data_IF_135315316747
#
_entry.id   IF_135315316747
#
_cell.length_a   1.000
_cell.length_b   1.000
_cell.length_c   1.000
_cell.angle_alpha   90.00
_cell.angle_beta   90.00
_cell.angle_gamma   90.00
#
_symmetry.space_group_name_H-M   'P 1'
#
loop_
_entity.id
_entity.type
_entity.pdbx_description
1 polymer ?
#
# COMPACT_ATOMS: atom_id res chain seq x y z
N UNK A 1 -13.27 3.07 2.08
CA UNK A 1 -12.08 2.42 2.35
C UNK A 1 -11.28 2.29 1.36
N UNK A 2 -10.36 3.31 0.91
CA UNK A 2 -8.93 2.50 0.07
C UNK A 2 -7.89 2.27 0.60
N UNK A 3 -7.53 1.32 0.42
CA UNK A 3 -6.41 0.16 1.02
C UNK A 3 -5.51 -0.21 -0.35
N UNK A 4 -4.19 0.57 0.17
CA UNK A 4 -2.78 0.70 -0.72
C UNK A 4 -1.64 -0.69 -0.17
N UNK A 5 -1.61 -1.10 -1.05
CA UNK A 5 -0.04 -2.48 -0.80
C UNK A 5 0.93 -1.95 -1.43
N UNK A 6 1.84 -1.44 -0.74
CA UNK A 6 3.11 -1.09 -1.56
C UNK A 6 4.37 -1.64 -2.28
N UNK A 7 4.35 -2.94 -1.89
CA UNK A 7 5.29 -4.26 -2.05
C UNK A 7 4.64 -5.25 -2.06
N UNK A 8 3.45 -5.47 -2.67
CA UNK A 8 2.80 -6.88 -2.75
C UNK A 8 3.72 -7.75 -3.64
N UNK A 9 4.71 -7.94 -4.35
CA UNK A 9 5.23 -9.02 -5.07
C UNK A 9 5.75 -9.82 -4.17
N UNK A 10 6.40 -9.32 -3.23
CA UNK A 10 7.18 -10.32 -2.02
C UNK A 10 6.10 -11.07 -1.28
N UNK A 11 5.09 -11.01 -1.00
CA UNK A 11 3.74 -11.41 -0.56
C UNK A 11 2.82 -12.14 -1.37
N UNK A 12 2.70 -11.74 -2.21
CA UNK A 12 1.51 -12.69 -3.55
C UNK A 12 2.41 -12.34 -4.77
N UNK A 13 3.24 -13.00 -5.45
CA UNK A 13 3.98 -13.18 -6.48
C UNK A 13 2.87 -13.81 -7.95
N UNK A 14 1.73 -13.92 -7.23
CA UNK A 14 0.51 -14.19 -8.35
C UNK A 14 -0.33 -15.86 -7.82
N UNK A 15 0.41 -16.51 -6.98
CA UNK A 15 0.14 -17.82 -6.59
C UNK A 15 -0.96 -18.09 -5.46
N UNK A 16 -1.08 -16.70 -4.85
CA UNK A 16 -2.12 -16.31 -3.39
C UNK A 16 -3.42 -15.13 -4.38
N UNK A 17 -4.35 -15.16 -3.46
CA UNK A 17 -5.43 -14.46 -3.89
C UNK A 17 -5.35 -13.19 -2.76
N UNK A 18 -6.02 -12.15 -3.48
CA UNK A 18 -6.29 -10.59 -2.94
C UNK A 18 -7.63 -10.71 -2.82
N UNK A 19 -8.40 -11.73 -2.95
CA UNK A 19 -9.94 -11.41 -2.81
C UNK A 19 -10.44 -11.60 -1.25
N UNK A 20 -9.88 -11.40 -0.56
CA UNK A 20 -10.14 -11.46 1.00
C UNK A 20 -9.68 -10.03 1.74
N UNK A 21 -9.23 -9.31 0.66
CA UNK A 21 -8.23 -8.24 1.07
C UNK A 21 -9.21 -7.01 0.51
N UNK A 22 -9.87 -7.14 -0.80
CA UNK A 22 -10.73 -6.64 -2.20
C UNK A 22 -12.70 -6.26 -1.08
N UNK A 23 -12.53 -7.57 -0.31
CA UNK A 23 -13.64 -7.41 -0.01
C UNK A 23 -14.35 -6.36 1.45
N UNK A 24 -12.37 -5.78 1.97
CA UNK A 24 -12.82 -4.87 2.81
C UNK A 24 -12.82 -3.71 2.38
N UNK A 25 -12.09 -3.49 1.15
CA UNK A 25 -12.17 -1.85 0.73
C UNK A 25 -11.36 -2.12 -1.51
N UNK A 26 -11.60 -0.52 -1.40
CA UNK A 26 -11.46 -0.69 -3.05
C UNK A 26 -9.78 -0.67 -2.86
N UNK A 27 -8.68 -1.77 -3.38
CA UNK A 27 -7.51 -1.87 -3.33
C UNK A 27 -6.78 -1.70 -4.37
N UNK A 28 -5.72 -1.23 -4.21
CA UNK A 28 -4.15 -0.57 -4.85
C UNK A 28 -3.52 -1.68 -4.89
N UNK A 29 -2.79 -2.35 -5.68
CA UNK A 29 -1.55 -3.50 -5.36
C UNK A 29 -0.51 -2.82 -6.09
N UNK A 30 0.49 -2.44 -5.81
CA UNK A 30 2.02 -2.34 -6.18
C UNK A 30 2.77 -3.37 -5.96
N UNK A 31 3.89 -3.87 -6.98
CA UNK A 31 4.70 -4.99 -7.05
C UNK A 31 5.66 -4.33 -5.73
N UNK A 32 6.39 -3.13 -6.18
CA UNK A 32 7.52 -2.66 -5.45
C UNK A 32 7.00 -1.08 -5.25
N UNK A 33 7.43 -0.39 -4.30
CA UNK A 33 7.40 1.19 -4.26
C UNK A 33 8.73 1.85 -4.11
N UNK A 34 9.22 2.55 -4.95
CA UNK A 34 10.32 3.54 -4.61
C UNK A 34 9.84 4.47 -3.60
N UNK A 35 11.17 4.87 -3.17
CA UNK A 35 10.87 6.23 -2.17
C UNK A 35 10.36 7.46 -2.64
N UNK A 36 10.29 7.37 -3.61
CA UNK A 36 10.07 9.15 -4.30
C UNK A 36 8.30 8.52 -4.92
N UNK A 37 8.21 7.62 -4.65
CA UNK A 37 6.89 7.15 -5.65
C UNK A 37 5.44 7.09 -4.02
N UNK A 38 6.40 6.88 -2.54
CA UNK A 38 5.72 6.50 -1.16
C UNK A 38 4.21 7.19 -1.40
N UNK A 39 4.48 8.88 -1.31
CA UNK A 39 3.85 10.04 -1.12
C UNK A 39 2.40 9.69 -1.87
N UNK A 40 2.92 9.36 -3.63
CA UNK A 40 1.76 9.81 -4.19
C UNK A 40 1.17 8.51 -4.28
N UNK A 41 1.63 7.22 -3.66
CA UNK A 41 0.58 6.21 -3.82
C UNK A 41 0.20 6.12 -2.46
N UNK A 42 0.77 6.80 -1.44
CA UNK A 42 -0.33 6.55 0.39
C UNK A 42 -1.28 7.67 0.62
N UNK A 43 -1.27 8.73 -0.49
CA UNK A 43 -2.04 10.30 -0.27
C UNK A 43 -3.50 10.32 -0.10
N UNK A 44 -4.14 9.10 -0.74
CA UNK A 44 -5.44 8.74 -0.40
C UNK A 44 -5.91 7.64 0.42
N UNK A 45 -5.08 7.15 0.62
CA UNK A 45 -5.37 5.91 1.40
C UNK A 45 -5.38 5.75 2.62
N UNK A 46 -6.46 5.01 3.12
CA UNK A 46 -7.11 5.51 4.48
C UNK A 46 -6.45 3.80 5.26
N UNK A 47 -6.07 3.10 4.35
CA UNK A 47 -4.96 1.69 5.05
C UNK A 47 -3.99 1.92 4.02
N UNK A 48 -2.46 1.44 4.76
CA UNK A 48 -1.09 1.12 4.00
C UNK A 48 -0.77 0.08 4.38
N UNK A 49 -0.52 -0.96 3.26
CA UNK A 49 -0.27 -2.16 3.44
C UNK A 49 1.51 -2.27 2.75
N UNK A 50 2.54 -2.71 3.80
CA UNK A 50 3.91 -2.39 3.50
C UNK A 50 4.93 -3.80 3.94
N UNK A 51 5.35 -4.66 3.53
CA UNK A 51 5.95 -5.41 3.82
C UNK A 51 8.11 -4.69 4.24
N UNK A 52 7.72 -4.00 3.37
CA UNK A 52 9.61 -3.87 3.36
C UNK A 52 9.67 -2.08 3.51
N UNK A 53 8.73 -1.62 2.44
CA UNK A 53 8.94 0.20 2.59
C UNK A 53 8.73 1.00 3.14
N UNK A 54 9.89 1.52 3.67
CA UNK A 54 10.15 2.51 4.93
C UNK A 54 9.48 3.42 5.15
N UNK A 55 8.34 3.37 6.04
CA UNK A 55 7.23 4.59 6.56
C UNK A 55 8.34 5.24 7.74
N UNK A 56 8.41 6.75 7.52
CA UNK A 56 9.20 7.93 8.52
C UNK A 56 7.80 8.87 8.87
N UNK A 57 7.93 9.24 10.35
CA UNK A 57 7.38 10.31 10.84
C UNK A 57 6.53 11.03 10.15
N UNK A 58 7.65 11.92 8.57
CA UNK A 58 7.60 12.80 7.82
C UNK A 58 6.55 12.39 6.40
N UNK A 59 6.57 11.05 6.52
CA UNK A 59 5.53 10.32 5.48
C UNK A 59 4.17 10.40 5.66
N UNK A 60 4.08 10.65 7.13
CA UNK A 60 2.72 9.83 8.45
C UNK A 60 1.75 11.35 7.83
N UNK A 61 2.80 12.38 8.11
CA UNK A 61 2.71 13.87 8.41
C UNK A 61 1.62 14.48 6.70
N UNK A 62 2.28 13.72 5.64
CA UNK A 62 1.60 13.90 4.79
C UNK A 62 0.23 13.04 4.28
N UNK A 63 -0.28 12.15 5.10
CA UNK A 63 -1.45 11.11 5.17
C UNK A 63 -2.48 11.85 6.00
N UNK A 64 -3.41 12.22 6.38
CA UNK A 64 -4.27 13.04 6.77
C UNK A 64 -5.39 12.11 7.17
N UNK A 65 -5.49 10.93 6.71
CA UNK A 65 -6.63 10.24 6.86
C UNK A 65 -6.59 8.82 7.62
#
# INVERSE_FOLDING_TARGET
MKIVVLDGFTANPGDLSWEALKVLGECTIYDRTAPEELLERAAEAEVVLTNKVVIKAKHMEHCPH
#
